data_IF_452986580169
#
_entry.id   IF_452986580169
#
_cell.length_a   1.000
_cell.length_b   1.000
_cell.length_c   1.000
_cell.angle_alpha   90.00
_cell.angle_beta   90.00
_cell.angle_gamma   90.00
#
_symmetry.space_group_name_H-M   'P 1'
#
loop_
_entity.id
_entity.type
_entity.pdbx_description
1 polymer ?
#
# COMPACT_ATOMS: atom_id res chain seq x y z
N UNK A 1 15.02 -9.93 4.88
CA UNK A 1 15.12 -8.59 5.54
C UNK A 1 16.00 -8.96 6.93
N UNK A 2 17.07 -8.44 6.92
CA UNK A 2 17.52 -8.25 8.48
C UNK A 2 17.67 -6.84 8.97
N UNK A 3 17.34 -7.57 10.49
CA UNK A 3 17.97 -6.36 11.22
C UNK A 3 18.72 -5.32 10.94
N UNK A 4 19.83 -5.70 10.55
CA UNK A 4 20.91 -4.99 9.37
C UNK A 4 20.13 -3.65 8.50
N UNK A 5 19.27 -4.44 8.08
CA UNK A 5 18.76 -3.76 6.48
C UNK A 5 17.70 -2.96 7.24
N UNK A 6 16.49 -3.44 8.20
CA UNK A 6 15.59 -2.62 8.65
C UNK A 6 16.79 -1.63 9.44
N UNK A 7 17.81 -1.43 10.42
CA UNK A 7 18.37 0.02 10.96
C UNK A 7 18.71 0.63 10.14
N UNK A 8 19.49 0.39 8.77
CA UNK A 8 19.46 1.54 7.46
C UNK A 8 18.52 1.58 6.63
N UNK A 9 17.57 1.38 6.85
CA UNK A 9 15.87 1.96 6.67
C UNK A 9 15.52 2.63 7.60
N UNK A 10 15.93 2.55 9.22
CA UNK A 10 15.65 3.57 10.22
C UNK A 10 16.58 4.45 10.26
N UNK A 11 17.78 5.00 9.74
CA UNK A 11 18.69 6.41 10.07
C UNK A 11 18.49 6.91 8.88
N UNK A 12 17.15 7.66 8.92
CA UNK A 12 17.03 8.31 7.90
C UNK A 12 16.66 9.94 8.51
N UNK A 13 17.82 10.35 8.24
CA UNK A 13 17.69 12.50 8.27
C UNK A 13 17.22 12.42 6.94
N UNK A 14 16.82 13.74 6.72
CA UNK A 14 16.60 14.36 5.56
C UNK A 14 17.48 13.99 4.08
N UNK A 15 18.81 14.28 4.43
CA UNK A 15 19.39 13.69 3.04
C UNK A 15 19.65 12.03 2.41
N UNK A 16 18.65 11.29 3.47
CA UNK A 16 18.69 10.26 3.40
C UNK A 16 17.33 9.57 2.62
N UNK A 17 16.50 10.54 3.28
CA UNK A 17 14.71 10.47 2.36
C UNK A 17 15.17 11.01 0.40
N UNK A 18 15.95 11.85 0.54
CA UNK A 18 16.72 12.72 -0.70
C UNK A 18 17.08 11.78 -1.73
N UNK A 19 18.63 11.13 -1.11
CA UNK A 19 18.65 9.42 -1.60
C UNK A 19 17.93 8.66 -2.39
N UNK A 20 16.66 8.20 -1.77
CA UNK A 20 16.12 7.33 -1.90
C UNK A 20 14.75 7.73 -2.66
N UNK A 21 14.62 8.97 -2.69
CA UNK A 21 13.74 9.30 -3.59
C UNK A 21 14.10 9.56 -5.23
N UNK A 22 15.25 8.94 -5.20
CA UNK A 22 15.93 9.12 -6.75
C UNK A 22 15.76 7.25 -7.04
N UNK A 23 15.98 6.78 -6.17
CA UNK A 23 15.20 5.74 -6.50
C UNK A 23 14.00 5.18 -6.89
N UNK A 24 12.83 6.64 -6.46
CA UNK A 24 11.40 6.27 -6.92
C UNK A 24 11.06 6.55 -8.93
N UNK A 25 11.45 5.39 -9.69
CA UNK A 25 11.21 6.10 -10.87
C UNK A 25 9.73 6.40 -11.70
N UNK A 26 8.93 5.99 -11.47
CA UNK A 26 7.61 6.31 -11.31
C UNK A 26 7.19 7.60 -10.14
N UNK A 27 7.00 8.36 -10.17
CA UNK A 27 6.35 9.10 -8.82
C UNK A 27 5.49 10.47 -9.13
N UNK A 28 4.37 10.23 -8.28
CA UNK A 28 3.10 10.80 -8.88
C UNK A 28 2.43 11.08 -7.11
N UNK A 29 4.28 11.24 -6.01
CA UNK A 29 3.95 11.71 -5.09
C UNK A 29 3.32 13.33 -4.76
N UNK A 30 3.47 14.06 -5.73
CA UNK A 30 3.23 14.68 -5.45
C UNK A 30 1.80 14.83 -5.96
N UNK A 31 1.26 14.65 -6.53
CA UNK A 31 -0.21 14.17 -6.85
C UNK A 31 -1.31 13.29 -5.56
N UNK A 32 -0.44 12.70 -5.49
CA UNK A 32 -0.81 11.65 -4.42
C UNK A 32 -1.09 13.23 -2.52
N UNK A 33 -0.10 13.92 -2.30
CA UNK A 33 -0.49 14.78 -1.40
C UNK A 33 -1.49 15.89 -1.67
N UNK A 34 -1.54 16.22 -3.04
CA UNK A 34 -2.36 17.04 -3.17
C UNK A 34 -3.79 15.96 -3.32
N UNK A 35 -4.00 15.45 -3.41
CA UNK A 35 -5.66 14.42 -3.43
C UNK A 35 -5.64 14.28 -1.59
N UNK A 36 -4.74 13.92 -1.00
CA UNK A 36 -4.78 13.09 0.54
C UNK A 36 -5.49 15.07 1.03
N UNK A 37 -4.77 16.19 1.06
CA UNK A 37 -4.71 17.32 1.71
C UNK A 37 -5.95 17.82 0.84
N UNK A 38 -6.90 17.62 -0.17
CA UNK A 38 -7.81 18.08 -0.55
C UNK A 38 -9.24 16.99 -0.16
N UNK A 39 -8.83 15.39 0.49
CA UNK A 39 -10.06 14.62 0.71
C UNK A 39 -11.38 15.56 1.93
N UNK A 40 -10.42 16.57 2.75
CA UNK A 40 -11.31 16.90 4.34
C UNK A 40 -12.52 16.21 4.47
N UNK A 41 -11.83 14.91 5.22
CA UNK A 41 -13.09 14.25 5.89
C UNK A 41 -13.73 12.95 4.83
N UNK A 42 -12.45 12.68 3.89
CA UNK A 42 -12.35 11.79 3.13
C UNK A 42 -12.47 10.12 3.47
N UNK A 43 -12.61 9.03 2.82
CA UNK A 43 -12.18 7.52 3.28
C UNK A 43 -11.16 7.42 3.06
N UNK A 44 -10.08 6.71 3.33
CA UNK A 44 -9.20 6.16 2.81
C UNK A 44 -8.92 4.70 3.18
N UNK A 45 -8.60 3.93 2.13
CA UNK A 45 -8.42 2.30 2.14
C UNK A 45 -6.81 1.65 2.05
N UNK A 46 -6.36 1.11 2.79
CA UNK A 46 -5.07 0.60 2.69
C UNK A 46 -5.69 -1.33 2.08
N UNK A 47 -4.78 -1.52 1.05
CA UNK A 47 -5.07 -2.79 0.73
C UNK A 47 -3.55 -3.53 1.03
N UNK A 48 -3.32 -4.13 2.22
CA UNK A 48 -1.74 -4.86 3.11
C UNK A 48 -1.13 -5.66 1.76
N UNK A 49 -0.12 -5.83 2.54
CA UNK A 49 1.36 -6.67 1.74
C UNK A 49 2.12 -7.39 3.00
N UNK A 50 2.96 -7.22 3.57
CA UNK A 50 3.69 -8.07 4.40
C UNK A 50 3.14 -7.21 5.68
N UNK A 51 3.15 -8.85 6.62
CA UNK A 51 3.09 -8.29 8.18
C UNK A 51 4.56 -7.05 8.74
N UNK A 52 4.64 -7.34 10.20
CA UNK A 52 5.92 -7.03 10.76
C UNK A 52 6.02 -5.45 10.66
N UNK A 53 6.92 -5.11 10.47
CA UNK A 53 7.62 -3.77 9.98
C UNK A 53 7.16 -2.78 9.12
N UNK A 54 6.63 -4.17 8.25
CA UNK A 54 5.86 -2.98 7.26
C UNK A 54 4.80 -2.85 7.04
N UNK A 55 3.51 -3.38 8.20
CA UNK A 55 2.09 -3.13 8.54
C UNK A 55 2.42 -2.38 9.86
N UNK A 56 3.70 -1.92 10.31
CA UNK A 56 3.89 -0.90 11.33
C UNK A 56 3.91 0.29 10.70
N UNK A 57 4.41 0.26 9.69
CA UNK A 57 5.18 1.75 8.74
C UNK A 57 3.17 2.10 8.48
N UNK A 58 2.82 1.08 7.82
CA UNK A 58 1.34 1.24 7.21
C UNK A 58 0.24 2.15 8.37
N UNK A 59 0.74 1.29 9.68
CA UNK A 59 -0.52 1.75 10.93
C UNK A 59 0.10 3.16 11.17
N UNK A 60 1.38 3.71 11.18
CA UNK A 60 2.17 4.99 11.44
C UNK A 60 1.27 5.96 10.14
N UNK A 61 1.11 5.73 8.62
CA UNK A 61 1.33 6.58 8.16
C UNK A 61 -0.34 5.91 7.77
N UNK A 62 -1.22 5.44 8.03
CA UNK A 62 -2.56 5.78 8.34
C UNK A 62 -3.38 6.30 9.58
N UNK A 63 -2.08 6.40 11.07
CA UNK A 63 -2.59 7.19 11.53
C UNK A 63 -2.63 8.93 11.30
N UNK A 64 -1.23 9.12 10.67
CA UNK A 64 -1.22 10.46 10.23
C UNK A 64 -2.22 10.91 9.27
N UNK A 65 -2.56 9.89 8.34
CA UNK A 65 -3.62 10.61 7.30
C UNK A 65 -5.09 10.72 8.22
N UNK A 66 -5.07 9.94 9.01
CA UNK A 66 -6.21 10.63 10.37
C UNK A 66 -6.78 11.38 10.90
N UNK A 67 -5.51 12.75 10.62
CA UNK A 67 -5.76 14.17 10.95
C UNK A 67 -6.50 15.00 9.39
N UNK A 68 -6.49 14.37 8.32
CA UNK A 68 -7.21 14.65 7.19
C UNK A 68 -8.53 13.98 6.68
N UNK A 69 -8.46 12.49 7.44
CA UNK A 69 -9.24 11.60 6.61
C UNK A 69 -10.33 11.79 7.69
N UNK A 70 -12.00 10.99 7.20
CA UNK A 70 -12.30 10.49 9.01
C UNK A 70 -12.59 9.66 9.06
N UNK A 71 -11.64 8.10 8.21
CA UNK A 71 -11.40 7.22 8.55
C UNK A 71 -10.89 6.67 7.53
N UNK A 72 -9.76 5.10 8.09
CA UNK A 72 -8.70 4.81 7.59
C UNK A 72 -9.51 3.12 7.60
N UNK A 73 -9.83 2.40 6.51
CA UNK A 73 -9.90 1.06 6.49
C UNK A 73 -8.47 -0.10 5.98
N UNK A 74 -8.14 -0.43 6.71
CA UNK A 74 -7.06 -1.59 6.39
C UNK A 74 -7.75 -2.76 5.80
N UNK A 75 -7.72 -3.09 4.54
CA UNK A 75 -7.84 -4.54 3.68
C UNK A 75 -7.35 -5.54 3.72
N UNK A 76 -6.87 -6.80 4.33
CA UNK A 76 -6.22 -7.94 4.18
C UNK A 76 -7.09 -8.79 3.88
N UNK A 77 -5.89 -10.09 3.24
CA UNK A 77 -6.17 -11.37 3.21
C UNK A 77 -7.20 -12.42 4.17
N UNK A 78 -8.20 -12.99 3.96
CA UNK A 78 -9.03 -13.51 4.64
C UNK A 78 -8.26 -14.90 4.98
N UNK A 79 -7.01 -15.42 3.98
CA UNK A 79 -6.26 -16.96 4.38
C UNK A 79 -4.53 -16.49 3.83
N UNK A 80 -3.85 -16.91 4.84
CA UNK A 80 -2.40 -16.82 4.45
C UNK A 80 -2.44 -17.41 2.81
N UNK A 81 -1.56 -16.65 2.03
CA UNK A 81 -1.19 -17.61 0.26
C UNK A 81 -0.10 -16.80 0.68
N UNK A 82 0.74 -17.51 -0.18
CA UNK A 82 2.09 -17.10 -0.48
C UNK A 82 3.08 -16.52 0.72
N UNK A 83 4.12 -17.82 1.24
CA UNK A 83 5.55 -17.61 1.57
C UNK A 83 5.42 -16.74 3.35
N UNK A 84 4.27 -16.53 3.47
CA UNK A 84 4.32 -16.10 5.20
C UNK A 84 3.93 -17.31 6.07
N UNK A 85 4.50 -18.12 6.52
CA UNK A 85 4.38 -19.18 7.40
C UNK A 85 3.47 -18.88 8.95
N UNK A 86 3.14 -17.60 9.17
CA UNK A 86 2.45 -17.05 9.99
C UNK A 86 0.94 -16.51 9.73
N UNK A 87 -0.25 -17.29 10.78
CA UNK A 87 -0.83 -17.16 11.49
C UNK A 87 -1.41 -15.95 11.04
N UNK A 88 -2.71 -16.02 10.42
CA UNK A 88 -3.98 -15.04 9.54
C UNK A 88 -3.68 -13.43 9.98
N UNK A 89 -3.71 -12.91 8.89
CA UNK A 89 -3.62 -11.29 9.18
C UNK A 89 -4.06 -10.83 10.06
N UNK A 90 -5.23 -11.16 10.74
CA UNK A 90 -6.34 -10.62 11.89
C UNK A 90 -5.47 -10.85 13.12
N UNK A 91 -4.60 -12.33 13.16
CA UNK A 91 -3.71 -12.26 14.31
C UNK A 91 -2.53 -11.72 14.48
N UNK A 92 -1.76 -11.37 13.15
CA UNK A 92 -0.22 -10.58 13.22
C UNK A 92 -0.86 -8.90 13.42
N UNK A 93 -2.14 -8.45 12.65
CA UNK A 93 -2.59 -6.89 13.15
C UNK A 93 -3.18 -7.32 15.12
N UNK A 94 -3.68 -8.07 15.41
CA UNK A 94 -4.10 -7.96 16.86
C UNK A 94 -2.89 -8.07 17.80
N UNK A 95 -2.01 -8.94 17.64
CA UNK A 95 -0.55 -8.76 18.15
C UNK A 95 0.55 -7.86 17.35
N UNK A 96 0.63 -6.70 16.33
CA UNK A 96 1.25 -6.02 16.42
C UNK A 96 0.45 -4.46 17.18
N UNK A 97 -0.52 -4.56 17.67
CA UNK A 97 -1.25 -3.02 18.40
C UNK A 97 -1.10 -3.64 19.67
N UNK A 98 -0.98 -4.69 20.94
CA UNK A 98 -0.98 -6.00 21.72
C UNK A 98 0.65 -5.46 21.74
N UNK A 99 1.53 -6.01 20.84
CA UNK A 99 3.03 -5.95 21.12
C UNK A 99 3.25 -4.06 21.56
N UNK A 100 2.55 -3.62 20.48
CA UNK A 100 3.02 -1.42 21.09
C UNK A 100 2.60 -1.43 22.39
N UNK A 101 1.33 -1.94 22.86
CA UNK A 101 0.54 -1.56 23.78
C UNK A 101 1.65 -2.63 25.77
N UNK A 102 1.96 -3.67 25.14
CA UNK A 102 1.89 -5.03 25.92
C UNK A 102 3.42 -5.40 26.16
N UNK A 103 3.86 -4.93 24.41
CA UNK A 103 5.31 -5.40 24.68
C UNK A 103 6.44 -4.93 25.44
N UNK A 104 7.41 -5.89 25.39
CA UNK A 104 8.59 -5.37 26.03
C UNK A 104 9.39 -4.93 25.18
N UNK A 105 9.89 -4.14 24.89
CA UNK A 105 10.93 -3.89 23.21
C UNK A 105 12.20 -4.23 23.72
N UNK A 106 13.28 -4.45 22.88
CA UNK A 106 14.81 -4.60 23.45
C UNK A 106 15.22 -3.53 25.10
N UNK A 107 16.12 -4.39 25.45
CA UNK A 107 16.63 -3.68 26.46
C UNK A 107 17.63 -2.48 26.07
N UNK A 108 17.89 -1.70 24.78
CA UNK A 108 18.40 -1.00 24.37
C UNK A 108 17.88 0.52 24.03
N UNK A 109 16.37 0.42 24.01
CA UNK A 109 15.86 1.66 23.77
C UNK A 109 15.27 2.28 25.18
N UNK A 110 15.39 4.14 24.98
CA UNK A 110 15.06 4.98 26.15
C UNK A 110 13.79 4.74 26.59
N UNK A 111 13.64 4.66 28.06
CA UNK A 111 12.68 4.90 28.79
C UNK A 111 11.23 5.34 28.24
N UNK A 112 12.06 6.77 27.47
CA UNK A 112 10.61 8.00 26.83
C UNK A 112 10.76 6.76 25.35
N UNK A 113 11.35 6.51 24.82
CA UNK A 113 10.77 6.05 23.61
C UNK A 113 9.91 4.74 23.95
N UNK A 114 9.80 3.93 25.00
CA UNK A 114 8.95 3.23 25.49
C UNK A 114 7.82 3.12 25.64
N UNK A 115 7.98 4.83 26.38
CA UNK A 115 6.37 5.27 26.49
C UNK A 115 5.58 5.97 25.67
N UNK A 116 6.52 6.21 24.67
CA UNK A 116 6.30 6.87 23.37
C UNK A 116 5.53 5.74 22.72
N UNK A 117 5.94 4.92 22.31
CA UNK A 117 5.28 3.41 21.93
C UNK A 117 3.97 2.95 22.33
N UNK A 118 3.82 2.88 23.56
CA UNK A 118 3.18 2.26 24.27
C UNK A 118 1.83 3.36 24.06
N UNK A 119 1.92 4.50 24.22
CA UNK A 119 0.51 5.67 24.02
C UNK A 119 0.36 5.91 23.01
N UNK A 120 1.26 5.21 21.31
CA UNK A 120 1.08 5.61 20.25
C UNK A 120 -0.07 4.07 20.07
N UNK A 121 0.65 2.46 20.78
CA UNK A 121 -0.56 1.40 20.57
C UNK A 121 -1.73 1.79 21.39
N UNK A 122 -2.12 2.50 22.43
CA UNK A 122 -2.87 2.83 23.10
C UNK A 122 -4.27 3.38 22.16
N UNK A 123 -3.49 5.11 21.90
CA UNK A 123 -4.22 5.50 20.64
C UNK A 123 -4.60 4.91 19.73
N UNK A 124 -3.90 4.05 19.17
CA UNK A 124 -4.65 2.79 17.74
C UNK A 124 -5.62 2.58 18.12
N UNK A 125 -5.42 1.79 19.41
CA UNK A 125 -6.44 0.87 19.85
C UNK A 125 -7.98 1.35 20.18
N UNK A 126 -7.71 2.71 20.73
CA UNK A 126 -8.96 3.82 20.64
C UNK A 126 -9.25 4.10 19.72
N UNK A 127 -8.75 4.41 18.58
CA UNK A 127 -9.26 4.81 16.82
C UNK A 127 -9.49 3.09 16.55
N UNK A 128 -9.91 2.19 16.66
CA UNK A 128 -10.62 0.76 16.53
C UNK A 128 -12.01 1.12 17.15
N UNK A 129 -11.73 1.36 18.78
CA UNK A 129 -13.09 1.62 19.01
C UNK A 129 -13.77 2.78 19.03
N UNK A 130 -13.65 3.55 18.14
CA UNK A 130 -14.13 4.88 17.54
C UNK A 130 -14.67 4.41 16.39
N UNK A 131 -14.25 3.65 15.56
CA UNK A 131 -14.58 3.34 14.52
C UNK A 131 -14.13 4.13 13.22
N UNK A 132 -12.76 4.55 13.43
CA UNK A 132 -11.65 5.85 12.41
C UNK A 132 -11.20 4.64 12.13
N UNK A 133 -10.75 3.32 12.54
CA UNK A 133 -9.70 2.76 12.05
C UNK A 133 -10.42 1.09 12.14
N UNK A 134 -10.13 0.62 10.61
CA UNK A 134 -11.22 -0.65 10.95
C UNK A 134 -10.30 -1.26 10.21
N UNK A 135 -10.31 -2.86 10.42
CA UNK A 135 -9.83 -3.77 9.90
C UNK A 135 -10.41 -4.45 9.39
N UNK A 136 -10.42 -4.99 7.62
CA UNK A 136 -11.53 -5.76 7.36
C UNK A 136 -10.66 -7.53 6.00
N UNK A 137 -11.46 -8.13 6.15
CA UNK A 137 -11.02 -9.72 5.29
C UNK A 137 -11.62 -9.71 4.26
N UNK A 138 -11.40 -10.06 3.49
CA UNK A 138 -12.01 -10.44 2.08
C UNK A 138 -11.32 -11.72 1.20
N UNK A 139 -12.50 -12.56 0.91
CA UNK A 139 -11.37 -14.11 -0.11
C UNK A 139 -10.91 -13.79 -0.92
N UNK A 140 -11.74 -12.69 -1.81
CA UNK A 140 -10.94 -12.18 -3.10
C UNK A 140 -9.74 -11.73 -3.15
N UNK A 141 -8.18 -11.37 -2.47
CA UNK A 141 -7.28 -11.09 -1.80
C UNK A 141 -6.78 -12.37 -2.27
N UNK A 142 -7.02 -13.22 -2.10
CA UNK A 142 -6.57 -14.57 -2.16
C UNK A 142 -6.72 -15.42 -2.84
N UNK A 143 -7.44 -15.00 -4.00
CA UNK A 143 -7.66 -15.82 -5.21
C UNK A 143 -6.83 -15.31 -6.57
N UNK A 144 -6.64 -16.20 -7.26
CA UNK A 144 -5.81 -16.23 -8.26
C UNK A 144 -6.34 -14.87 -9.57
N UNK A 145 -7.67 -14.72 -9.07
CA UNK A 145 -8.28 -13.48 -10.08
C UNK A 145 -6.87 -11.95 -9.97
N UNK A 146 -6.81 -11.23 -10.81
CA UNK A 146 -6.75 -9.76 -11.03
C UNK A 146 -7.66 -9.18 -10.45
N UNK A 147 -7.19 -7.80 -10.18
CA UNK A 147 -7.82 -6.76 -10.01
C UNK A 147 -9.15 -6.09 -10.90
N UNK A 148 -8.73 -6.15 -12.65
CA UNK A 148 -9.66 -6.65 -13.31
C UNK A 148 -11.19 -6.90 -13.62
N UNK A 149 -10.89 -8.39 -12.74
CA UNK A 149 -11.86 -9.72 -12.33
C UNK A 149 -12.84 -8.46 -11.41
N UNK A 150 -12.38 -7.63 -10.54
CA UNK A 150 -12.78 -7.62 -9.39
C UNK A 150 -14.22 -6.99 -9.20
N UNK A 151 -14.59 -6.35 -10.51
CA UNK A 151 -16.10 -6.29 -11.11
C UNK A 151 -16.94 -6.83 -11.11
N UNK A 152 -16.43 -8.21 -11.28
CA UNK A 152 -16.97 -9.53 -11.85
C UNK A 152 -17.13 -10.47 -10.98
N UNK A 153 -16.04 -10.42 -10.28
CA UNK A 153 -15.90 -11.77 -9.58
C UNK A 153 -16.49 -11.16 -7.99
N UNK A 154 -16.11 -10.38 -7.52
CA UNK A 154 -16.25 -9.49 -5.98
C UNK A 154 -16.95 -8.07 -6.12
N UNK A 155 -18.51 -7.94 -6.67
CA UNK A 155 -19.23 -7.26 -6.75
C UNK A 155 -19.46 -6.12 -5.67
N UNK A 156 -19.47 -7.18 -4.55
CA UNK A 156 -19.36 -6.99 -3.03
C UNK A 156 -18.64 -5.64 -2.47
N UNK A 157 -17.11 -6.66 -2.82
CA UNK A 157 -15.91 -5.96 -2.58
C UNK A 157 -15.75 -4.16 -3.21
N UNK A 158 -15.95 -4.32 -4.69
CA UNK A 158 -15.83 -3.32 -5.34
C UNK A 158 -16.62 -2.51 -5.03
N UNK A 159 -18.16 -2.65 -4.89
CA UNK A 159 -18.94 -1.64 -4.32
C UNK A 159 -18.55 -1.01 -3.13
N UNK A 160 -18.14 -1.87 -1.88
CA UNK A 160 -17.60 -1.37 -0.86
C UNK A 160 -16.07 -0.51 -1.12
N UNK A 161 -15.45 -0.59 -2.61
CA UNK A 161 -14.37 0.21 -2.64
C UNK A 161 -14.63 1.77 -2.97
N UNK A 162 -15.35 1.25 -4.03
CA UNK A 162 -16.09 2.70 -4.45
C UNK A 162 -16.77 3.78 -3.78
N UNK A 163 -16.74 3.17 -2.21
CA UNK A 163 -17.14 4.42 -1.46
C UNK A 163 -15.87 5.35 -0.75
N UNK A 164 -14.52 4.40 -1.44
CA UNK A 164 -13.40 4.98 -0.80
C UNK A 164 -12.81 5.90 -2.09
N UNK A 165 -12.44 7.24 -0.96
CA UNK A 165 -11.89 8.44 -1.65
C UNK A 165 -10.48 8.19 -2.50
N UNK A 166 -10.15 7.58 -1.84
CA UNK A 166 -8.40 6.79 -2.21
C UNK A 166 -8.24 5.74 -1.59
N UNK A 167 -7.75 4.50 -2.27
CA UNK A 167 -7.24 3.30 -2.10
C UNK A 167 -6.10 3.38 -2.59
N UNK A 168 -5.03 2.53 -1.52
CA UNK A 168 -3.47 2.93 -1.21
C UNK A 168 -2.96 0.76 -1.20
N UNK A 169 -2.68 0.49 -2.44
CA UNK A 169 -2.52 -0.54 -2.94
C UNK A 169 -0.67 -0.84 -2.18
N UNK A 170 -0.30 -1.64 -1.39
CA UNK A 170 0.89 -1.92 -1.19
C UNK A 170 1.55 -3.08 -1.56
N UNK A 171 2.90 -2.70 -1.75
CA UNK A 171 3.39 -3.63 -2.08
C UNK A 171 3.90 -4.58 -3.97
N UNK A 172 4.36 -5.12 -4.29
CA UNK A 172 4.53 -5.67 -5.53
C UNK A 172 3.54 -6.43 -5.89
N UNK A 173 3.12 -7.39 -5.41
CA UNK A 173 1.58 -8.55 -5.49
C UNK A 173 0.47 -7.64 -5.59
N UNK A 174 0.19 -6.45 -5.17
CA UNK A 174 -0.87 -6.20 -5.14
C UNK A 174 -0.66 -5.20 -6.53
N UNK A 175 0.50 -4.61 -7.16
CA UNK A 175 1.08 -4.00 -7.80
C UNK A 175 0.86 -4.72 -9.38
N UNK A 176 1.45 -6.48 -9.25
CA UNK A 176 1.13 -7.13 -10.53
C UNK A 176 -0.49 -7.72 -10.84
N UNK A 177 -1.41 -7.46 -9.66
CA UNK A 177 -2.79 -7.42 -9.82
C UNK A 177 -3.82 -6.49 -10.44
N UNK A 178 -2.56 -5.69 -10.24
CA UNK A 178 -3.36 -4.13 -10.49
C UNK A 178 -2.97 -3.73 -12.13
N UNK A 179 -1.86 -4.55 -12.33
CA UNK A 179 -1.39 -4.45 -14.30
C UNK A 179 -1.59 -5.53 -14.73
N UNK A 180 -2.59 -6.90 -14.55
CA UNK A 180 -2.85 -7.99 -14.92
C UNK A 180 -1.45 -8.80 -15.08
N UNK A 181 -0.38 -8.49 -14.38
CA UNK A 181 1.13 -9.21 -14.51
C UNK A 181 1.33 -9.51 -16.19
N UNK A 182 0.93 -8.65 -16.43
CA UNK A 182 1.24 -8.81 -18.42
C UNK A 182 2.64 -8.00 -18.36
N UNK A 183 3.07 -8.74 -19.71
CA UNK A 183 4.83 -7.41 -20.50
C UNK A 183 4.25 -6.85 -21.20
N UNK A 184 3.72 -5.44 -20.45
CA UNK A 184 3.92 -4.08 -20.99
C UNK A 184 5.21 -3.24 -21.08
N UNK A 185 4.83 -2.46 -21.98
CA UNK A 185 6.07 -1.30 -22.32
C UNK A 185 5.84 -0.32 -20.76
N UNK A 186 7.69 -0.18 -20.63
CA UNK A 186 7.48 0.25 -19.37
C UNK A 186 6.92 1.93 -19.09
N UNK A 187 6.41 2.48 -20.45
CA UNK A 187 6.00 3.90 -20.76
C UNK A 187 4.46 3.78 -20.78
N UNK A 188 3.99 2.08 -20.23
CA UNK A 188 2.47 2.46 -20.43
C UNK A 188 1.92 3.05 -18.95
N UNK A 189 1.32 3.85 -19.92
CA UNK A 189 0.31 4.82 -18.64
C UNK A 189 -0.54 3.58 -17.46
N UNK A 190 -0.31 4.18 -16.42
CA UNK A 190 -0.95 3.51 -15.32
C UNK A 190 -2.29 3.23 -15.06
N UNK A 191 -3.48 4.42 -15.76
CA UNK A 191 -4.62 3.79 -16.17
C UNK A 191 -5.44 2.91 -17.22
N UNK A 192 -4.16 2.95 -17.67
CA UNK A 192 -4.40 1.63 -19.21
C UNK A 192 -3.75 0.28 -19.01
N UNK A 193 -3.17 0.10 -17.91
CA UNK A 193 -2.32 -1.02 -17.03
C UNK A 193 -3.63 -1.44 -16.12
N UNK A 194 -3.75 -0.60 -15.38
CA UNK A 194 -5.13 -1.15 -14.69
C UNK A 194 -6.21 -1.30 -14.87
N UNK A 195 -6.89 -0.98 -16.29
CA UNK A 195 -8.01 -1.06 -16.69
C UNK A 195 -9.20 -0.64 -16.56
N UNK A 196 -10.09 -1.42 -16.10
CA UNK A 196 -11.21 -1.65 -15.23
C UNK A 196 -11.21 -1.26 -13.96
N UNK A 197 -9.91 -1.14 -13.44
CA UNK A 197 -9.96 0.37 -12.13
C UNK A 197 -9.51 0.91 -11.84
N UNK A 198 -9.53 1.74 -13.63
CA UNK A 198 -9.44 3.09 -13.69
C UNK A 198 -10.66 3.69 -14.47
N UNK A 199 -11.27 2.79 -15.28
CA UNK A 199 -12.29 2.79 -16.21
C UNK A 199 -13.71 2.78 -16.26
N UNK A 200 -13.96 1.46 -15.27
CA UNK A 200 -15.36 1.39 -14.82
C UNK A 200 -16.40 2.26 -14.02
N UNK A 201 -17.29 2.21 -13.98
CA UNK A 201 -18.24 3.66 -13.46
C UNK A 201 -18.31 3.55 -11.75
N UNK A 202 -17.44 4.31 -11.18
CA UNK A 202 -17.16 4.02 -9.63
C UNK A 202 -16.06 3.43 -9.71
N UNK A 203 -15.47 3.36 -10.16
CA UNK A 203 -13.73 3.13 -9.72
C UNK A 203 -13.18 4.41 -9.27
N UNK A 204 -12.93 4.00 -7.94
CA UNK A 204 -12.18 4.54 -6.76
C UNK A 204 -10.78 5.20 -7.26
N UNK A 205 -10.13 6.01 -6.54
CA UNK A 205 -8.62 6.72 -6.93
C UNK A 205 -7.74 5.45 -6.58
N UNK A 206 -6.97 5.18 -7.27
CA UNK A 206 -5.99 3.95 -7.03
C UNK A 206 -4.63 4.61 -6.92
N UNK A 207 -4.15 4.05 -5.59
CA UNK A 207 -2.63 4.39 -5.74
C UNK A 207 -1.90 3.85 -5.16
N UNK A 208 -0.89 2.90 -6.25
CA UNK A 208 0.15 1.84 -6.11
C UNK A 208 1.57 2.37 -5.64
N UNK A 209 1.82 2.16 -4.25
CA UNK A 209 3.13 2.10 -3.39
C UNK A 209 3.47 0.62 -3.62
N UNK A 210 4.67 0.82 -4.73
CA UNK A 210 5.75 -0.39 -4.82
C UNK A 210 6.84 -0.67 -4.84
N UNK A 211 7.71 -0.94 -4.57
CA UNK A 211 8.61 -1.96 -4.48
C UNK A 211 9.03 -3.00 -5.63
N UNK A 212 10.11 -2.23 -6.64
CA UNK A 212 10.20 -3.40 -7.76
C UNK A 212 10.27 -4.29 -7.57
N UNK A 213 9.72 -5.74 -7.76
CA UNK A 213 10.51 -7.07 -7.45
C UNK A 213 9.66 -7.79 -8.80
N UNK A 214 9.65 -7.64 -9.51
CA UNK A 214 9.09 -8.66 -10.44
C UNK A 214 8.95 -7.64 -12.08
N UNK A 215 8.96 -8.74 -13.25
CA UNK A 215 9.39 -7.49 -14.81
C UNK A 215 8.84 -6.84 -14.95
N UNK A 216 6.96 -6.74 -14.52
CA UNK A 216 6.05 -5.89 -14.54
C UNK A 216 6.71 -4.67 -14.14
N UNK A 217 6.63 -3.76 -15.68
CA UNK A 217 6.79 -2.24 -14.75
C UNK A 217 6.42 -1.21 -15.70
N UNK A 218 5.61 -0.44 -14.97
CA UNK A 218 4.07 0.66 -16.00
C UNK A 218 4.48 1.49 -15.23
N UNK A 219 4.14 2.98 -15.66
CA UNK A 219 4.06 4.24 -15.13
C UNK A 219 5.42 5.17 -15.44
N UNK A 220 6.17 4.42 -16.28
CA UNK A 220 7.53 5.17 -16.70
C UNK A 220 7.58 6.55 -17.38
N UNK A 221 8.32 7.55 -17.65
CA UNK A 221 8.22 8.29 -18.22
C UNK A 221 8.36 8.25 -19.60
N UNK A 222 9.74 7.17 -19.82
CA UNK A 222 9.77 6.95 -20.89
C UNK A 222 10.76 5.27 -20.75
N UNK A 223 10.53 4.70 -21.75
CA UNK A 223 11.16 2.98 -22.21
C UNK A 223 12.57 3.47 -22.14
N UNK A 224 13.16 4.22 -22.88
CA UNK A 224 14.81 4.66 -22.50
C UNK A 224 15.07 4.49 -21.10
N UNK A 225 14.72 4.68 -20.22
CA UNK A 225 15.21 4.78 -18.86
C UNK A 225 14.85 3.41 -18.49
N UNK A 226 13.98 2.90 -18.76
CA UNK A 226 13.87 1.18 -18.27
C UNK A 226 14.84 0.33 -19.18
N UNK A 227 15.01 1.02 -20.46
CA UNK A 227 16.62 -0.05 -21.07
C UNK A 227 17.68 0.73 -20.80
N UNK A 228 18.03 1.71 -20.22
CA UNK A 228 19.84 2.06 -19.27
C UNK A 228 19.22 1.35 -18.83
N UNK A 229 18.54 1.80 -17.70
CA UNK A 229 18.69 0.20 -16.46
C UNK A 229 19.45 -1.19 -16.95
N UNK A 230 18.30 -1.71 -17.58
CA UNK A 230 18.48 -3.01 -17.54
C UNK A 230 20.25 -3.83 -18.50
N UNK A 231 20.14 -2.34 -18.83
CA UNK A 231 22.01 -2.16 -19.54
C UNK A 231 22.67 -2.19 -18.63
N UNK A 232 22.95 -1.13 -17.09
CA UNK A 232 23.67 -1.05 -15.96
C UNK A 232 23.66 -1.67 -15.01
N UNK A 233 22.77 -2.64 -14.77
CA UNK A 233 21.89 -3.68 -13.67
C UNK A 233 21.08 -4.63 -14.03
N UNK A 234 21.90 -5.37 -14.79
CA UNK A 234 20.97 -6.83 -15.47
C UNK A 234 19.94 -7.32 -14.13
N UNK A 235 18.77 -7.33 -14.08
CA UNK A 235 18.04 -7.87 -13.10
C UNK A 235 17.41 -6.60 -11.95
N UNK A 236 17.22 -5.21 -12.57
CA UNK A 236 16.91 -4.49 -11.45
C UNK A 236 15.59 -3.99 -10.87
N UNK A 237 14.74 -4.58 -11.87
CA UNK A 237 13.35 -5.21 -11.49
C UNK A 237 13.33 -6.21 -10.63
N UNK A 238 14.27 -7.02 -10.17
CA UNK A 238 13.64 -8.01 -9.11
C UNK A 238 14.94 -7.82 -7.73
N UNK A 239 15.63 -6.74 -8.28
CA UNK A 239 16.44 -6.20 -7.44
C UNK A 239 15.80 -5.58 -5.64
N UNK A 240 14.60 -5.23 -5.83
CA UNK A 240 13.92 -4.45 -4.68
C UNK A 240 14.95 -3.43 -4.51
N UNK A 241 15.65 -2.75 -5.00
CA UNK A 241 16.02 -1.56 -4.64
C UNK A 241 15.42 -0.02 -5.66
N UNK A 242 14.76 -0.16 -6.60
CA UNK A 242 13.78 0.83 -7.20
C UNK A 242 12.51 0.57 -6.52
N UNK A 243 11.67 1.45 -6.98
CA UNK A 243 10.09 1.84 -6.65
C UNK A 243 9.27 2.83 -7.60
N UNK A 244 7.91 2.69 -7.31
CA UNK A 244 7.49 3.52 -8.06
C UNK A 244 5.73 4.24 -7.30
N UNK A 245 5.49 4.93 -7.01
CA UNK A 245 4.47 5.60 -6.90
C UNK A 245 3.43 6.02 -7.76
N UNK A 246 2.43 5.46 -8.09
CA UNK A 246 1.25 5.75 -9.43
C UNK A 246 0.15 5.97 -8.60
N UNK A 247 -0.16 7.18 -9.32
CA UNK A 247 -1.83 7.78 -8.73
C UNK A 247 -2.79 7.44 -10.26
N UNK A 248 -3.79 6.92 -9.90
CA UNK A 248 -5.26 7.06 -11.08
C UNK A 248 -6.24 7.53 -10.06
N UNK A 249 -6.81 8.57 -11.08
CA UNK A 249 -7.59 9.38 -10.46
C UNK A 249 -9.35 8.79 -10.73
N UNK A 250 -9.37 7.39 -11.45
CA UNK A 250 -10.06 6.32 -11.47
C UNK A 250 -11.66 7.52 -11.98
N UNK A 251 -12.96 6.71 -11.68
CA UNK A 251 -13.96 7.50 -12.32
C UNK A 251 -14.95 7.63 -10.83
N UNK A 252 -14.73 8.15 -9.58
CA UNK A 252 -15.36 8.02 -8.17
C UNK A 252 -16.65 9.08 -8.94
N UNK A 253 -17.83 8.74 -7.93
CA UNK A 253 -19.34 8.91 -7.98
C UNK A 253 -20.11 8.85 -8.95
N UNK A 254 -19.27 8.26 -10.17
CA UNK A 254 -20.45 6.90 -11.19
C UNK A 254 -20.91 6.36 -10.56
N UNK A 255 -22.23 6.06 -10.78
CA UNK A 255 -23.10 4.71 -10.23
C UNK A 255 -22.67 3.65 -11.04
N UNK A 256 -22.47 2.45 -10.23
CA UNK A 256 -21.70 1.19 -10.46
C UNK A 256 -22.52 0.40 -11.17
N UNK A 257 -22.39 0.00 -12.56
CA UNK A 257 -23.24 -1.01 -13.04
C UNK A 257 -23.05 -2.37 -13.17
N UNK A 258 -23.16 -3.07 -12.61
CA UNK A 258 -22.62 -4.64 -12.90
C UNK A 258 -23.80 -4.79 -14.49
N UNK A 259 -22.87 -5.70 -15.29
CA UNK A 259 -23.89 -6.01 -16.31
C UNK A 259 -24.42 -7.36 -16.20
#
# INVERSE_FOLDING_TARGET
MTEEDIKKLQSTGGDHLAATEKNILGNDLDKLCDTVTQLKGGRIDFVLDNAGFELYCDCVYGASLLQLASGITFLSRHRGRFLDPIRSCLANWDWLLNSCVYGNPPPTDSEEENASLKEMGKRWKQYEKEGKRVYERHAFWCTGFTFWDLHSEAPDLFLHLSKSDLVIFKGDLNHRKLTYDCHAPANTAFDGAIGPMASAAGAHRVCSLRTIKSDVVVGLESNAMADKLEQEEPGWKISGRYAVVLLSEGRPGEKVKFA
#
